data_IF_189259294902
#
_entry.id   IF_189259294902
#
_cell.length_a   1.000
_cell.length_b   1.000
_cell.length_c   1.000
_cell.angle_alpha   90.00
_cell.angle_beta   90.00
_cell.angle_gamma   90.00
#
_symmetry.space_group_name_H-M   'P 1'
#
loop_
_entity.id
_entity.type
_entity.pdbx_description
1 polymer ?
#
# COMPACT_ATOMS: atom_id res chain seq x y z
N UNK A 1 -12.45 20.82 2.58
CA UNK A 1 -12.00 18.93 3.27
C UNK A 1 -11.41 18.32 2.62
N UNK A 2 -10.06 17.38 2.95
CA UNK A 2 -9.57 16.48 2.10
C UNK A 2 -10.21 15.06 2.01
N UNK A 3 -10.47 14.96 0.70
CA UNK A 3 -10.96 13.40 0.58
C UNK A 3 -9.78 12.72 -0.05
N UNK A 4 -9.86 11.32 0.26
CA UNK A 4 -8.80 10.32 -0.10
C UNK A 4 -9.66 9.07 -1.09
N UNK A 5 -8.62 8.72 -1.91
CA UNK A 5 -8.86 7.12 -2.30
C UNK A 5 -8.03 6.51 -1.80
N UNK A 6 -8.46 4.84 -1.43
CA UNK A 6 -7.65 3.66 -0.60
C UNK A 6 -7.34 2.68 -1.81
N UNK A 7 -6.20 2.24 -1.88
CA UNK A 7 -5.59 0.74 -2.27
C UNK A 7 -5.11 -0.23 -1.74
N UNK A 8 -5.56 -1.35 -1.79
CA UNK A 8 -4.83 -2.72 -1.49
C UNK A 8 -4.52 -3.33 -2.12
N UNK A 9 -3.08 -3.91 -1.42
CA UNK A 9 -2.32 -4.51 -2.87
C UNK A 9 -1.63 -5.83 -1.67
N UNK A 10 -1.11 -6.40 -2.49
CA UNK A 10 -0.30 -7.69 -2.05
C UNK A 10 0.83 -7.34 -1.97
N UNK A 11 1.72 -7.26 -1.02
CA UNK A 11 3.09 -6.86 -0.68
C UNK A 11 4.07 -8.29 -0.29
N UNK A 12 4.52 -8.07 -1.31
CA UNK A 12 5.81 -9.72 -1.34
C UNK A 12 7.00 -8.82 -0.71
N UNK A 13 7.20 -10.21 0.44
CA UNK A 13 8.35 -10.06 1.38
C UNK A 13 9.94 -9.74 0.94
N UNK A 14 9.72 -10.17 -0.10
CA UNK A 14 11.30 -10.20 -0.86
C UNK A 14 11.61 -8.94 -1.78
N UNK A 15 10.45 -8.02 -1.65
CA UNK A 15 10.46 -6.26 -3.05
C UNK A 15 9.74 -5.57 -1.96
N UNK A 16 9.77 -5.71 -0.90
CA UNK A 16 9.00 -4.33 -0.15
C UNK A 16 9.26 -2.94 -0.66
N UNK A 17 10.52 -2.56 -0.83
CA UNK A 17 10.79 -1.58 -1.11
C UNK A 17 10.35 -0.84 -2.26
N UNK A 18 10.76 -1.66 -2.95
CA UNK A 18 10.24 -1.61 -4.72
C UNK A 18 9.41 -1.54 -5.38
N UNK A 19 8.25 -2.05 -4.42
CA UNK A 19 6.81 -2.22 -4.69
C UNK A 19 6.05 -0.82 -4.33
N UNK A 20 6.69 -0.62 -3.04
CA UNK A 20 6.48 0.69 -2.33
C UNK A 20 6.77 1.83 -2.95
N UNK A 21 7.79 1.48 -3.24
CA UNK A 21 8.51 2.83 -4.27
C UNK A 21 8.03 3.47 -5.25
N UNK A 22 7.18 2.00 -6.05
CA UNK A 22 6.06 2.47 -7.10
C UNK A 22 5.47 3.00 -7.06
N UNK A 23 4.39 2.33 -5.86
CA UNK A 23 3.02 3.23 -5.44
C UNK A 23 3.62 4.79 -5.29
N UNK A 24 4.70 4.91 -4.60
CA UNK A 24 4.80 6.38 -3.24
C UNK A 24 5.20 7.53 -4.96
N UNK A 25 5.88 6.98 -6.19
CA UNK A 25 5.94 7.52 -7.56
C UNK A 25 4.57 8.06 -7.72
N UNK A 26 3.38 7.31 -7.45
CA UNK A 26 2.30 7.77 -7.87
C UNK A 26 1.33 8.52 -7.12
N UNK A 27 1.68 9.00 -5.74
CA UNK A 27 1.57 9.91 -4.91
C UNK A 27 1.05 9.29 -3.78
N UNK A 28 0.88 7.91 -3.70
CA UNK A 28 0.43 6.86 -3.02
C UNK A 28 1.00 6.74 -1.53
N UNK A 29 0.55 7.01 -0.66
CA UNK A 29 0.89 7.07 1.03
C UNK A 29 0.88 5.35 1.38
N UNK A 30 1.47 5.07 2.24
CA UNK A 30 1.53 3.93 3.10
C UNK A 30 0.42 4.05 4.24
N UNK A 31 -0.24 3.64 4.69
CA UNK A 31 -1.79 3.75 5.62
C UNK A 31 -1.21 2.67 6.31
N UNK A 32 -0.79 1.43 6.45
CA UNK A 32 -0.93 0.09 7.36
C UNK A 32 -0.33 -1.28 6.84
N UNK A 33 0.39 -2.09 7.14
CA UNK A 33 1.06 -3.51 6.46
C UNK A 33 0.35 -4.33 7.30
N UNK A 34 -0.37 -5.31 6.72
CA UNK A 34 -1.12 -6.43 7.82
C UNK A 34 -1.02 -7.89 7.27
N UNK A 35 -0.48 -8.76 7.89
CA UNK A 35 -1.04 -10.37 7.05
C UNK A 35 -2.21 -10.49 6.65
N UNK A 36 -1.91 -11.21 5.90
CA UNK A 36 -3.08 -11.64 4.76
C UNK A 36 -3.65 -13.19 5.51
N UNK A 37 -4.92 -13.05 5.53
CA UNK A 37 -5.34 -14.68 6.22
C UNK A 37 -4.62 -15.56 5.53
N UNK A 38 -3.57 -16.54 6.50
CA UNK A 38 -3.04 -17.32 6.82
C UNK A 38 -1.39 -16.97 7.27
N UNK A 39 -1.11 -16.05 6.64
CA UNK A 39 -0.11 -14.93 7.56
C UNK A 39 1.06 -15.46 6.63
N UNK A 40 0.88 -16.04 4.91
CA UNK A 40 2.33 -16.29 3.97
C UNK A 40 2.33 -15.31 3.09
N UNK A 41 1.37 -14.29 3.65
CA UNK A 41 1.52 -12.37 2.49
C UNK A 41 1.45 -11.74 3.33
N UNK A 42 1.47 -10.82 2.91
CA UNK A 42 1.27 -9.30 3.74
C UNK A 42 0.30 -8.51 2.65
N UNK A 43 -0.36 -7.62 3.25
CA UNK A 43 -1.17 -6.65 1.99
C UNK A 43 -1.18 -5.36 2.67
N UNK A 44 -1.00 -4.45 1.92
CA UNK A 44 -0.74 -3.15 2.21
C UNK A 44 -1.89 -2.20 2.05
N UNK A 45 -1.78 -1.20 2.75
CA UNK A 45 -3.24 -0.56 2.80
C UNK A 45 -2.27 0.98 2.52
N UNK A 46 -3.11 1.79 0.69
CA UNK A 46 -2.67 2.79 0.80
C UNK A 46 -3.86 3.59 0.30
N UNK A 47 -3.29 5.39 0.57
CA UNK A 47 -4.17 6.08 0.41
C UNK A 47 -3.91 7.17 -0.72
N UNK A 48 -4.21 8.04 -1.42
CA UNK A 48 -3.97 8.94 -1.77
C UNK A 48 -4.32 10.19 -1.74
N UNK A 49 -4.71 11.76 -1.97
CA UNK A 49 -5.40 12.35 -2.05
C UNK A 49 -5.98 12.51 -3.26
N UNK A 50 -7.89 12.62 -3.12
CA UNK A 50 -7.96 13.22 -4.24
C UNK A 50 -8.44 14.26 -4.68
N UNK A 51 -7.66 14.87 -5.96
CA UNK A 51 -7.79 16.21 -6.67
C UNK A 51 -8.98 16.81 -7.02
#
# INVERSE_FOLDING_TARGET
NMKFEYATLPLLSHNTKNILDGWGSEGWELVAVIPAPGGEQLVAYMKRELK
#
